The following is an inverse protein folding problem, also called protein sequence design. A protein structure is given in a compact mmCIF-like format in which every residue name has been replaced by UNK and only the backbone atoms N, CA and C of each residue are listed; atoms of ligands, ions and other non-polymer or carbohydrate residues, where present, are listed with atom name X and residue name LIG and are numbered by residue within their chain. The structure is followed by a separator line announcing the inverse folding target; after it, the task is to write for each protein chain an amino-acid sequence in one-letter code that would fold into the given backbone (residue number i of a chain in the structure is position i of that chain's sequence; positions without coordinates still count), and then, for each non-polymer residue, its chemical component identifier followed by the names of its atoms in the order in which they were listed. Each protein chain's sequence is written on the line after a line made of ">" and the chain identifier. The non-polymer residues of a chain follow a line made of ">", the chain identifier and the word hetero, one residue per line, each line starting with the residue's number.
data_IF_563281588289
#
_entry.id   IF_563281588289
#
_cell.length_a   1.000
_cell.length_b   1.000
_cell.length_c   1.000
_cell.angle_alpha   90.00
_cell.angle_beta   90.00
_cell.angle_gamma   90.00
#
_symmetry.space_group_name_H-M   'P 1'
#
loop_
_entity.id
_entity.type
_entity.pdbx_description
1 polymer ?
#
# COMPACT_ATOMS: atom_id res chain seq x y z
N UNK A 1 38.84 -14.29 -4.51
CA UNK A 1 38.14 -13.36 -4.25
C UNK A 1 36.20 -13.03 -3.33
N UNK A 2 35.78 -12.77 -2.55
CA UNK A 2 34.07 -12.54 -2.28
C UNK A 2 33.61 -11.74 -3.47
N UNK A 3 32.89 -12.39 -3.94
CA UNK A 3 31.58 -11.04 -5.22
C UNK A 3 31.30 -10.26 -3.62
N UNK A 4 31.07 -9.37 -4.24
CA UNK A 4 30.21 -7.87 -3.25
C UNK A 4 29.17 -8.53 -3.98
N UNK A 5 28.11 -8.14 -3.08
CA UNK A 5 26.41 -8.18 -3.35
C UNK A 5 26.36 -7.00 -3.05
N UNK A 6 25.76 -6.42 -3.72
CA UNK A 6 24.88 -4.37 -3.94
C UNK A 6 23.17 -4.85 -3.71
N UNK A 7 22.13 -4.85 -2.80
CA UNK A 7 21.10 -4.60 -3.19
C UNK A 7 20.70 -3.17 -3.15
N UNK A 8 19.44 -2.70 -4.46
CA UNK A 8 19.36 -1.39 -4.38
C UNK A 8 17.60 -1.38 -4.54
N UNK A 9 17.36 -1.11 -3.04
CA UNK A 9 15.48 -0.99 -2.67
C UNK A 9 15.23 0.21 -3.16
N UNK A 10 14.28 0.43 -4.17
CA UNK A 10 13.17 1.54 -4.71
C UNK A 10 12.19 1.73 -4.17
N UNK A 11 10.94 2.41 -4.29
CA UNK A 11 9.91 2.72 -4.46
C UNK A 11 9.51 3.56 -5.22
N UNK A 12 8.69 2.93 -6.25
CA UNK A 12 8.09 3.36 -7.45
C UNK A 12 6.74 4.23 -7.28
N UNK A 13 6.90 5.39 -6.23
CA UNK A 13 5.60 5.79 -6.52
C UNK A 13 6.37 7.27 -7.01
N UNK A 14 6.31 7.70 -8.41
CA UNK A 14 6.51 8.74 -9.03
C UNK A 14 7.82 8.30 -9.90
N UNK A 15 8.76 8.84 -10.60
CA UNK A 15 9.61 8.67 -11.74
C UNK A 15 11.00 8.81 -11.00
N UNK A 16 11.16 9.53 -10.13
CA UNK A 16 12.41 10.28 -9.57
C UNK A 16 12.92 9.32 -9.17
N UNK A 17 12.27 8.26 -8.31
CA UNK A 17 12.74 7.10 -7.17
C UNK A 17 13.81 5.92 -7.79
N UNK A 18 13.22 5.44 -9.47
CA UNK A 18 13.18 4.27 -10.06
C UNK A 18 14.80 5.41 -10.92
N UNK A 19 14.76 6.35 -10.98
CA UNK A 19 15.96 7.00 -12.16
C UNK A 19 17.20 7.40 -10.75
N UNK A 20 17.29 7.51 -9.67
CA UNK A 20 17.85 7.32 -8.70
C UNK A 20 18.48 5.99 -8.92
N UNK A 21 17.88 4.90 -8.39
CA UNK A 21 18.06 3.85 -8.66
C UNK A 21 18.93 3.09 -9.65
N UNK A 22 18.23 3.61 -10.98
CA UNK A 22 18.84 3.05 -12.02
C UNK A 22 20.34 4.04 -12.55
N UNK A 23 20.72 4.64 -11.98
CA UNK A 23 21.89 6.07 -12.13
C UNK A 23 22.79 5.22 -10.95
N UNK A 24 22.36 4.73 -10.16
CA UNK A 24 23.36 3.87 -8.95
C UNK A 24 23.89 2.52 -9.86
N UNK A 25 22.93 2.02 -10.05
CA UNK A 25 22.92 0.73 -11.22
C UNK A 25 23.83 0.50 -12.04
N UNK A 26 23.74 1.81 -12.72
CA UNK A 26 24.90 1.59 -14.08
C UNK A 26 26.11 2.13 -13.65
N UNK A 27 26.49 2.71 -12.22
CA UNK A 27 27.05 3.70 -12.17
C UNK A 27 28.40 1.97 -11.35
N UNK A 28 27.58 1.20 -10.38
CA UNK A 28 27.85 -0.02 -9.76
C UNK A 28 28.34 -0.94 -11.08
N UNK A 29 28.07 -1.42 -12.20
CA UNK A 29 28.63 -1.86 -13.13
C UNK A 29 29.81 -1.51 -13.95
N UNK A 30 30.02 -0.65 -13.66
CA UNK A 30 31.22 0.24 -14.15
C UNK A 30 32.63 -0.34 -13.14
N UNK A 31 32.37 -0.60 -11.82
CA UNK A 31 33.31 -1.25 -11.22
C UNK A 31 34.30 -1.93 -11.31
N UNK A 32 35.19 -2.48 -11.45
CA UNK A 32 35.41 -3.47 -11.82
C UNK A 32 36.09 -4.35 -11.11
N UNK A 33 35.62 -4.51 -9.66
CA UNK A 33 35.48 -5.66 -8.89
C UNK A 33 33.98 -6.16 -9.65
N UNK A 34 34.04 -7.56 -9.45
CA UNK A 34 32.87 -8.74 -9.77
C UNK A 34 31.51 -8.74 -8.91
N UNK A 35 31.10 -7.30 -8.86
CA UNK A 35 30.02 -6.79 -7.87
C UNK A 35 28.34 -7.47 -8.60
N UNK A 36 27.96 -8.02 -7.69
CA UNK A 36 26.31 -8.47 -8.25
C UNK A 36 25.26 -7.83 -7.76
N UNK A 37 24.28 -6.91 -8.53
CA UNK A 37 23.57 -6.10 -8.37
C UNK A 37 22.46 -6.41 -8.64
N UNK A 38 21.47 -6.42 -7.63
CA UNK A 38 19.90 -6.67 -7.25
C UNK A 38 19.01 -5.81 -7.25
N UNK A 39 18.62 -4.95 -7.75
CA UNK A 39 17.37 -4.20 -7.88
C UNK A 39 15.77 -4.77 -7.79
N UNK A 40 15.18 -4.23 -6.46
CA UNK A 40 14.05 -4.88 -5.95
C UNK A 40 13.79 -3.28 -5.96
N UNK A 41 12.32 -3.35 -6.37
CA UNK A 41 11.14 -2.43 -6.54
C UNK A 41 10.01 -2.39 -5.59
N UNK A 42 10.29 -2.01 -4.33
CA UNK A 42 9.44 -2.26 -3.38
C UNK A 42 7.60 -2.19 -3.66
N UNK A 43 7.56 -1.33 -4.67
CA UNK A 43 6.60 -0.97 -5.00
C UNK A 43 5.81 -1.34 -6.24
N UNK A 44 6.44 -1.86 -7.23
CA UNK A 44 6.69 -2.52 -8.13
C UNK A 44 5.17 -4.04 -7.64
N UNK A 45 4.74 -4.10 -8.70
CA UNK A 45 3.70 -5.01 -8.59
C UNK A 45 3.57 -6.68 -8.20
N UNK A 46 5.00 -6.85 -7.96
CA UNK A 46 6.03 -8.17 -7.44
C UNK A 46 5.66 -8.40 -5.67
N UNK A 47 5.91 -6.93 -5.35
CA UNK A 47 6.05 -7.57 -3.66
C UNK A 47 5.06 -6.74 -2.71
N UNK A 48 4.59 -5.35 -3.79
CA UNK A 48 3.32 -4.98 -3.31
C UNK A 48 2.54 -4.44 -3.89
N UNK A 49 1.35 -5.88 -4.58
CA UNK A 49 0.87 -5.55 -5.10
C UNK A 49 -0.90 -4.08 -5.46
N UNK A 50 -0.08 -3.07 -5.20
CA UNK A 50 -0.66 -1.67 -5.00
C UNK A 50 -1.95 -1.69 -5.83
N UNK A 51 -2.29 -2.48 -6.90
CA UNK A 51 -3.58 -2.74 -7.98
C UNK A 51 -4.51 -3.97 -6.89
N UNK A 52 -4.31 -4.45 -5.75
CA UNK A 52 -4.84 -5.25 -4.81
C UNK A 52 -4.87 -4.94 -3.81
N UNK A 53 -4.10 -3.63 -2.95
CA UNK A 53 -4.44 -2.89 -2.39
C UNK A 53 -5.13 -1.37 -2.41
N UNK A 54 -4.89 -0.84 -3.21
CA UNK A 54 -6.26 0.09 -4.14
C UNK A 54 -7.44 -0.79 -3.94
N UNK A 55 -8.02 -1.61 -4.68
CA UNK A 55 -9.04 -2.25 -4.94
C UNK A 55 -9.49 -2.85 -3.45
N UNK A 56 -8.26 -3.35 -2.70
CA UNK A 56 -9.21 -3.48 -1.30
C UNK A 56 -9.37 -2.67 -0.54
N UNK A 57 -8.85 -1.49 -0.74
CA UNK A 57 -8.84 -0.36 0.10
C UNK A 57 -10.61 0.46 -0.45
N UNK A 58 -10.79 0.25 -1.80
CA UNK A 58 -11.70 1.03 -2.35
C UNK A 58 -13.35 -0.16 -1.75
N UNK A 59 -13.07 -1.53 -1.65
CA UNK A 59 -13.97 -2.33 -1.54
C UNK A 59 -14.36 -1.85 -0.39
N UNK A 60 -13.26 -1.76 0.81
CA UNK A 60 -13.50 -1.68 2.54
C UNK A 60 -14.01 -0.43 2.53
N UNK A 61 -13.92 0.56 1.74
CA UNK A 61 -14.48 2.12 1.69
C UNK A 61 -15.81 1.81 1.58
N UNK A 62 -16.35 0.89 0.05
CA UNK A 62 -17.77 1.11 0.20
C UNK A 62 -18.42 0.24 0.81
N UNK A 63 -17.91 -0.90 2.00
CA UNK A 63 -18.91 -1.26 3.06
C UNK A 63 -18.90 -0.74 4.13
N UNK A 64 -17.86 0.22 4.59
CA UNK A 64 -17.60 1.13 5.66
C UNK A 64 -18.58 2.48 5.55
N UNK A 65 -18.81 3.05 4.18
CA UNK A 65 -19.25 4.02 4.32
C UNK A 65 -21.06 4.51 4.97
N UNK A 66 -21.41 3.20 4.70
CA UNK A 66 -22.91 3.39 4.56
C UNK A 66 -22.97 3.58 6.43
N UNK A 67 -22.40 2.87 6.95
CA UNK A 67 -22.12 2.75 8.60
C UNK A 67 -22.17 4.02 8.73
N UNK A 68 -20.64 4.53 8.88
CA UNK A 68 -20.14 6.09 8.60
C UNK A 68 -21.34 7.39 8.51
N UNK A 69 -21.63 7.00 7.26
CA UNK A 69 -22.86 8.16 7.07
C UNK A 69 -24.01 7.58 8.00
N UNK A 70 -24.28 6.81 8.17
CA UNK A 70 -25.84 6.72 9.23
C UNK A 70 -25.21 7.44 10.66
N UNK A 71 -24.32 6.79 10.85
CA UNK A 71 -23.66 7.80 12.20
C UNK A 71 -23.71 8.90 12.18
N UNK A 72 -23.47 9.44 10.99
CA UNK A 72 -23.25 11.32 11.13
C UNK A 72 -24.77 11.36 10.95
N UNK A 73 -25.34 10.46 10.11
CA UNK A 73 -27.07 11.45 10.02
C UNK A 73 -27.93 11.46 11.41
N UNK A 74 -27.36 9.92 12.11
CA UNK A 74 -28.13 9.85 13.53
C UNK A 74 -27.82 11.02 14.74
N UNK A 75 -26.14 11.15 14.67
CA UNK A 75 -25.71 12.25 15.60
C UNK A 75 -26.15 13.63 14.77
N UNK A 76 -26.33 14.03 13.47
CA UNK A 76 -26.94 15.42 13.46
C UNK A 76 -28.39 15.35 13.58
N UNK A 77 -29.21 14.55 13.80
CA UNK A 77 -30.54 14.36 14.21
C UNK A 77 -30.88 14.46 15.66
N UNK A 78 -29.82 14.40 16.53
CA UNK A 78 -30.26 14.45 17.98
C UNK A 78 -30.85 13.02 18.32
N UNK A 79 -31.34 12.26 17.38
CA UNK A 79 -32.30 11.10 17.52
C UNK A 79 -31.27 9.60 18.97
N UNK A 80 -31.62 9.34 19.90
CA UNK A 80 -31.28 8.69 20.88
C UNK A 80 -31.12 7.49 20.31
N UNK A 81 -30.01 7.08 20.25
CA UNK A 81 -29.31 5.83 21.08
C UNK A 81 -29.66 4.52 20.80
N UNK A 82 -30.42 3.72 19.74
CA UNK A 82 -31.27 2.78 19.54
C UNK A 82 -30.50 1.95 18.77
N UNK A 83 -30.36 2.26 17.65
CA UNK A 83 -30.20 1.86 16.17
C UNK A 83 -28.67 1.31 15.69
N UNK A 84 -27.94 2.32 15.86
CA UNK A 84 -26.47 1.48 16.07
C UNK A 84 -25.98 0.45 16.33
N UNK A 85 -26.49 0.32 17.45
CA UNK A 85 -27.11 -0.79 18.07
C UNK A 85 -27.40 -2.34 17.30
N UNK A 86 -28.20 -1.93 16.66
CA UNK A 86 -29.07 -3.07 15.77
C UNK A 86 -28.15 -3.47 14.37
N UNK A 87 -27.87 -2.32 14.19
CA UNK A 87 -26.65 -2.52 12.84
C UNK A 87 -25.14 -3.33 13.20
N UNK A 88 -24.66 -2.73 14.35
CA UNK A 88 -23.87 -3.44 14.48
C UNK A 88 -24.04 -5.27 15.39
N UNK A 89 -25.49 -5.03 15.70
CA UNK A 89 -25.93 -6.83 15.59
C UNK A 89 -26.24 -7.63 14.55
N UNK A 90 -26.73 -7.19 13.33
CA UNK A 90 -26.75 -7.43 12.37
C UNK A 90 -25.55 -8.11 11.21
N UNK A 91 -24.10 -7.16 11.79
CA UNK A 91 -23.16 -7.33 11.33
C UNK A 91 -22.51 -8.31 12.48
N UNK A 92 -22.42 -8.69 13.43
CA UNK A 92 -22.06 -9.90 14.40
C UNK A 92 -22.62 -11.16 14.26
N UNK A 93 -24.09 -11.42 13.13
CA UNK A 93 -24.43 -12.25 12.61
C UNK A 93 -24.58 -13.09 11.66
N UNK A 94 -23.64 -12.51 10.88
CA UNK A 94 -23.07 -13.09 9.53
C UNK A 94 -21.78 -13.80 9.92
#
# INVERSE_FOLDING_TARGET
>A
MTKKKVLILSASIGTGHTQAARAIEEYVKTIPEECEVEHLDFLSNDVLSIDNIVKETYIKILDVFPMLYDLMYYSSQGYKKGLVVKTLFAWGLK
#
